data_IF_509310787790
#
_entry.id   IF_509310787790
#
_cell.length_a   1.000
_cell.length_b   1.000
_cell.length_c   1.000
_cell.angle_alpha   90.00
_cell.angle_beta   90.00
_cell.angle_gamma   90.00
#
_symmetry.space_group_name_H-M   'P 1'
#
loop_
_entity.id
_entity.type
_entity.pdbx_description
1 polymer ?
#
# COMPACT_ATOMS: atom_id res chain seq x y z
N UNK A 1 8.45 -16.08 8.32
CA UNK A 1 9.62 -14.79 8.73
C UNK A 1 8.80 -14.68 10.48
N UNK A 2 9.36 -14.78 11.25
CA UNK A 2 9.53 -13.99 12.80
C UNK A 2 9.94 -13.18 12.71
N UNK A 3 9.22 -11.80 11.84
CA UNK A 3 9.42 -10.40 12.91
C UNK A 3 8.89 -10.12 14.09
N UNK A 4 9.78 -10.09 14.45
CA UNK A 4 9.83 -9.57 15.90
C UNK A 4 9.81 -8.19 15.97
N UNK A 5 8.90 -7.46 16.96
CA UNK A 5 8.90 -6.14 16.94
C UNK A 5 9.27 -6.01 18.60
N UNK A 6 9.63 -4.21 18.62
CA UNK A 6 10.30 -4.17 20.29
C UNK A 6 9.18 -2.76 20.48
N UNK A 7 8.69 -2.56 21.69
CA UNK A 7 8.02 -1.12 22.19
C UNK A 7 8.39 -1.42 23.93
N UNK A 8 8.94 -0.31 24.34
CA UNK A 8 8.97 -0.03 25.82
C UNK A 8 9.66 -1.50 26.53
N UNK A 9 10.75 -1.92 25.76
CA UNK A 9 11.11 -3.40 26.33
C UNK A 9 10.80 -4.43 25.88
N UNK A 10 9.35 -4.38 25.43
CA UNK A 10 8.50 -5.56 25.64
C UNK A 10 9.15 -5.92 23.62
N UNK A 11 8.75 -7.61 23.46
CA UNK A 11 8.51 -7.76 22.57
C UNK A 11 7.38 -8.54 21.98
N UNK A 12 6.89 -8.02 20.72
CA UNK A 12 5.75 -8.49 20.13
C UNK A 12 6.21 -9.33 18.36
N UNK A 13 5.24 -10.25 17.97
CA UNK A 13 4.91 -10.87 16.54
C UNK A 13 3.89 -10.71 16.27
N UNK A 14 3.53 -10.80 14.96
CA UNK A 14 1.89 -11.04 14.73
C UNK A 14 1.50 -12.38 14.86
N UNK A 15 0.11 -12.46 15.21
CA UNK A 15 -0.47 -13.71 14.97
C UNK A 15 -0.32 -14.12 13.63
N UNK A 16 -0.22 -15.80 13.64
CA UNK A 16 -0.57 -16.62 12.73
C UNK A 16 -1.69 -15.82 11.79
N UNK A 17 -1.25 -15.89 10.47
CA UNK A 17 -2.11 -15.32 9.25
C UNK A 17 -3.02 -16.42 9.37
N UNK A 18 -4.62 -16.29 9.50
CA UNK A 18 -5.55 -17.00 9.33
C UNK A 18 -6.54 -16.09 8.75
N UNK A 19 -7.82 -16.33 8.66
CA UNK A 19 -9.15 -16.10 7.98
C UNK A 19 -9.90 -15.19 9.17
N UNK A 20 -9.19 -15.54 10.31
CA UNK A 20 -9.74 -14.83 11.58
C UNK A 20 -8.87 -13.40 12.07
N UNK A 21 -7.48 -13.41 11.68
CA UNK A 21 -6.54 -12.22 11.83
C UNK A 21 -6.61 -11.59 10.68
N UNK A 22 -7.27 -11.66 9.07
CA UNK A 22 -7.07 -11.03 8.10
C UNK A 22 -8.81 -10.25 8.60
N UNK A 23 -9.72 -10.77 9.11
CA UNK A 23 -11.17 -9.87 9.29
C UNK A 23 -10.75 -8.71 10.36
N UNK A 24 -10.09 -9.39 11.58
CA UNK A 24 -9.93 -8.41 12.68
C UNK A 24 -8.67 -7.10 11.93
N UNK A 25 -8.19 -7.15 11.10
CA UNK A 25 -7.41 -6.23 10.18
C UNK A 25 -8.34 -5.48 9.25
N UNK A 26 -9.70 -5.88 9.25
CA UNK A 26 -9.80 -5.07 7.78
C UNK A 26 -10.45 -3.74 8.27
N UNK A 27 -10.92 -3.42 9.29
CA UNK A 27 -11.07 -1.90 9.94
C UNK A 27 -10.01 -1.08 9.19
N UNK A 28 -8.52 -1.64 9.63
CA UNK A 28 -7.85 -0.70 8.85
C UNK A 28 -7.82 -0.52 7.38
N UNK A 29 -7.96 -0.81 6.52
CA UNK A 29 -8.28 -1.57 4.52
C UNK A 29 -9.61 -0.35 4.63
N UNK A 30 -10.58 -0.30 5.42
CA UNK A 30 -11.93 0.32 5.55
C UNK A 30 -11.48 1.68 6.28
N UNK A 31 -10.47 1.90 6.98
CA UNK A 31 -10.75 2.95 7.13
C UNK A 31 -9.59 3.98 6.13
N UNK A 32 -8.49 2.95 5.87
CA UNK A 32 -7.72 3.81 5.00
C UNK A 32 -8.20 4.42 3.79
N UNK A 33 -9.10 3.53 2.92
CA UNK A 33 -9.70 3.86 1.64
C UNK A 33 -10.94 4.53 2.06
N UNK A 34 -11.59 4.86 3.08
CA UNK A 34 -12.77 5.82 3.62
C UNK A 34 -11.82 7.37 3.64
N UNK A 35 -10.59 7.41 4.22
CA UNK A 35 -9.90 8.11 4.29
C UNK A 35 -9.66 9.14 3.02
N UNK A 36 -9.16 8.01 1.59
CA UNK A 36 -8.60 8.33 0.14
C UNK A 36 -9.44 8.67 -0.17
N UNK A 37 -10.89 8.48 0.29
CA UNK A 37 -12.41 9.07 -0.72
C UNK A 37 -12.77 10.26 -0.18
N UNK A 38 -12.35 10.38 1.29
CA UNK A 38 -12.78 11.57 1.76
C UNK A 38 -11.64 12.63 1.35
N UNK A 39 -10.41 12.72 1.02
CA UNK A 39 -9.31 13.17 1.17
C UNK A 39 -9.16 13.48 -0.62
N UNK A 40 -9.65 12.73 -1.10
CA UNK A 40 -9.64 12.98 -3.02
C UNK A 40 -11.06 13.58 -3.46
N UNK A 41 -12.03 13.59 -2.54
CA UNK A 41 -13.35 13.66 -2.98
C UNK A 41 -13.07 15.33 -3.95
N UNK A 42 -13.55 15.28 -4.83
CA UNK A 42 -13.39 16.01 -5.93
C UNK A 42 -12.00 16.47 -7.03
N UNK A 43 -11.48 15.65 -6.91
CA UNK A 43 -10.05 15.29 -7.74
C UNK A 43 -10.48 14.50 -8.80
N UNK A 44 -10.54 15.15 -10.04
CA UNK A 44 -10.52 14.23 -11.35
C UNK A 44 -9.46 13.54 -11.80
N UNK A 45 -9.07 12.17 -11.41
CA UNK A 45 -8.02 11.76 -11.38
C UNK A 45 -8.70 10.84 -12.90
N UNK A 46 -9.08 11.20 -13.32
CA UNK A 46 -9.30 10.58 -15.13
C UNK A 46 -8.80 10.39 -15.76
N UNK A 47 -7.71 11.95 -16.10
CA UNK A 47 -6.85 11.66 -17.33
C UNK A 47 -5.53 11.23 -16.68
N UNK A 48 -5.19 11.20 -15.63
CA UNK A 48 -4.46 10.29 -14.88
C UNK A 48 -4.45 8.74 -14.69
N UNK A 49 -5.52 8.41 -14.78
CA UNK A 49 -5.70 6.80 -14.68
C UNK A 49 -5.90 6.49 -16.35
N UNK A 50 -6.24 7.30 -17.47
CA UNK A 50 -6.04 7.16 -18.55
C UNK A 50 -4.76 6.93 -19.02
N UNK A 51 -3.56 7.57 -18.89
CA UNK A 51 -2.42 7.48 -18.46
C UNK A 51 -1.81 6.55 -18.32
N UNK A 52 -1.52 6.45 -17.37
CA UNK A 52 -1.67 4.68 -16.51
C UNK A 52 -1.88 3.53 -17.42
N UNK A 53 -2.86 3.58 -18.01
CA UNK A 53 -3.57 2.55 -18.49
C UNK A 53 -3.09 2.46 -19.59
N UNK A 54 -3.50 3.51 -20.67
CA UNK A 54 -2.34 3.36 -22.10
C UNK A 54 -0.97 2.72 -21.93
N UNK A 55 -0.06 3.61 -20.90
CA UNK A 55 1.06 2.57 -20.69
C UNK A 55 1.49 1.76 -20.64
N UNK A 56 0.63 1.11 -19.51
CA UNK A 56 0.54 -0.71 -19.02
C UNK A 56 0.41 -1.22 -20.62
N UNK A 57 -0.78 -0.91 -21.10
CA UNK A 57 -1.37 -1.49 -22.50
C UNK A 57 -0.37 -1.40 -23.38
N UNK A 58 0.62 -0.66 -23.75
CA UNK A 58 1.51 -0.34 -24.57
C UNK A 58 2.78 -1.33 -24.32
N UNK A 59 2.87 -1.44 -22.87
CA UNK A 59 4.29 -2.49 -22.06
C UNK A 59 3.95 -3.68 -22.60
N UNK A 60 2.60 -4.64 -21.91
CA UNK A 60 2.19 -5.32 -22.55
C UNK A 60 2.24 -5.71 -23.92
N UNK A 61 1.75 -5.15 -24.92
CA UNK A 61 1.83 -5.18 -26.39
C UNK A 61 3.00 -5.05 -27.00
N UNK A 62 3.91 -5.04 -26.07
CA UNK A 62 5.51 -4.60 -26.56
C UNK A 62 5.95 -5.78 -25.98
N UNK A 63 5.93 -6.49 -25.23
CA UNK A 63 6.08 -7.71 -24.55
C UNK A 63 5.42 -8.99 -25.90
N UNK A 64 4.10 -8.34 -25.81
CA UNK A 64 3.47 -9.62 -27.11
C UNK A 64 4.33 -9.68 -28.32
N UNK A 65 4.16 -8.27 -28.94
CA UNK A 65 4.90 -8.43 -29.79
C UNK A 65 6.47 -8.64 -30.25
N UNK A 66 7.34 -8.69 -29.47
CA UNK A 66 8.60 -8.97 -29.25
C UNK A 66 8.94 -10.44 -29.37
N UNK A 67 7.64 -11.23 -28.67
CA UNK A 67 7.72 -12.91 -28.39
C UNK A 67 7.19 -13.55 -29.56
N UNK A 68 6.55 -12.75 -30.23
CA UNK A 68 6.14 -13.55 -31.37
C UNK A 68 7.23 -13.75 -33.15
N UNK A 69 6.65 -14.60 -33.28
CA UNK A 69 7.76 -15.32 -34.70
C UNK A 69 7.61 -15.61 -35.93
N UNK A 70 7.34 -14.82 -37.37
CA UNK A 70 9.20 -13.94 -36.75
C UNK A 70 8.78 -12.72 -36.38
N UNK A 71 9.26 -11.78 -35.55
CA UNK A 71 9.28 -10.49 -35.10
C UNK A 71 9.10 -9.21 -35.96
N UNK A 72 7.69 -8.81 -35.93
CA UNK A 72 7.52 -7.45 -36.77
C UNK A 72 7.92 -6.31 -35.90
N UNK A 73 8.96 -5.80 -36.60
CA UNK A 73 10.22 -4.62 -35.85
C UNK A 73 9.50 -3.67 -36.40
N UNK A 74 8.67 -3.29 -37.02
CA UNK A 74 8.37 -1.96 -37.91
C UNK A 74 7.10 -1.85 -36.70
N UNK A 75 6.35 -2.94 -36.59
CA UNK A 75 5.06 -2.84 -35.36
C UNK A 75 5.58 -2.18 -33.99
N UNK A 76 7.04 -3.27 -33.38
CA UNK A 76 7.28 -3.47 -32.48
C UNK A 76 7.92 -1.68 -32.18
N UNK A 77 8.38 -1.61 -33.33
CA UNK A 77 9.60 0.61 -33.22
C UNK A 77 8.11 1.37 -33.35
N UNK A 78 6.86 1.06 -33.57
CA UNK A 78 5.61 2.09 -33.58
C UNK A 78 5.16 2.01 -32.17
N UNK A 79 5.13 0.78 -31.33
CA UNK A 79 4.80 0.50 -30.05
C UNK A 79 5.50 1.44 -29.11
N UNK A 80 6.79 0.90 -29.01
CA UNK A 80 8.49 1.75 -28.96
C UNK A 80 8.04 3.17 -28.91
N UNK A 81 7.73 3.86 -29.92
CA UNK A 81 7.78 5.15 -30.06
C UNK A 81 6.07 5.87 -29.40
N UNK A 82 4.96 5.17 -29.60
CA UNK A 82 3.85 5.66 -28.87
C UNK A 82 3.81 5.49 -27.24
N UNK A 83 4.76 4.20 -26.93
CA UNK A 83 5.01 4.64 -25.31
C UNK A 83 6.03 5.44 -25.39
N UNK A 84 7.16 6.11 -26.15
CA UNK A 84 7.80 7.06 -25.37
C UNK A 84 6.97 8.15 -25.52
N UNK A 85 5.94 8.32 -26.21
CA UNK A 85 4.99 9.81 -26.44
C UNK A 85 3.91 9.52 -25.23
N UNK A 86 3.58 8.28 -25.06
CA UNK A 86 2.37 8.36 -23.65
C UNK A 86 3.20 8.51 -22.33
N UNK A 87 4.42 8.16 -22.15
CA UNK A 87 5.36 8.35 -21.12
C UNK A 87 5.85 9.55 -21.27
N UNK A 88 6.10 10.79 -21.93
CA UNK A 88 6.23 12.34 -22.00
C UNK A 88 4.66 12.99 -21.30
N UNK A 89 3.94 12.47 -22.00
CA UNK A 89 2.40 12.67 -21.59
C UNK A 89 2.26 12.89 -20.15
N UNK A 90 2.43 11.30 -19.49
CA UNK A 90 2.15 10.90 -18.57
C UNK A 90 2.90 11.99 -17.30
N UNK A 91 4.39 12.17 -17.91
CA UNK A 91 5.50 13.18 -16.88
C UNK A 91 5.30 14.52 -17.38
N UNK A 92 4.24 14.50 -17.51
CA UNK A 92 4.14 16.33 -18.09
C UNK A 92 3.73 17.15 -16.51
N UNK A 93 3.91 18.16 -16.56
CA UNK A 93 3.95 19.18 -15.19
C UNK A 93 2.34 18.66 -14.60
N UNK A 94 0.99 18.82 -15.59
CA UNK A 94 -0.24 18.52 -14.68
C UNK A 94 -0.80 17.35 -14.05
N UNK A 95 0.28 16.10 -15.03
CA UNK A 95 -0.33 14.95 -14.07
C UNK A 95 0.63 14.82 -13.28
N UNK A 96 2.26 15.18 -13.05
CA UNK A 96 2.94 14.94 -12.45
C UNK A 96 2.75 15.44 -11.06
N UNK A 97 1.67 16.98 -11.27
CA UNK A 97 1.18 17.70 -9.48
C UNK A 97 0.54 17.08 -9.45
N UNK A 98 -0.38 16.50 -10.38
CA UNK A 98 -1.99 15.53 -9.95
C UNK A 98 -1.68 14.29 -9.06
N UNK A 99 -0.13 13.44 -9.18
CA UNK A 99 0.18 12.35 -9.01
C UNK A 99 1.08 12.87 -7.64
N UNK A 100 1.80 13.92 -7.43
CA UNK A 100 2.59 14.34 -6.18
C UNK A 100 1.34 14.32 -4.86
N UNK A 101 0.02 15.04 -5.25
CA UNK A 101 -0.82 15.07 -4.48
C UNK A 101 -2.05 14.46 -4.24
N UNK A 102 -1.92 13.33 -5.10
CA UNK A 102 -2.53 12.25 -4.35
C UNK A 102 -2.03 11.52 -3.60
N UNK A 103 -0.36 11.56 -3.57
CA UNK A 103 0.55 10.98 -3.10
C UNK A 103 0.79 11.76 -1.46
N UNK A 104 0.69 12.76 -1.49
CA UNK A 104 0.48 13.42 -0.11
C UNK A 104 -1.03 13.22 0.30
N UNK A 105 -2.23 13.11 -0.19
CA UNK A 105 -3.25 12.50 0.54
C UNK A 105 -2.83 11.27 1.12
N UNK A 106 -2.76 10.47 0.59
CA UNK A 106 -2.10 9.32 0.67
C UNK A 106 -1.41 9.57 2.30
N UNK A 107 -0.39 10.22 2.07
CA UNK A 107 0.34 10.09 3.39
C UNK A 107 -0.04 10.28 4.52
N UNK A 108 -0.96 11.38 3.97
CA UNK A 108 -1.96 11.80 5.19
C UNK A 108 -3.26 11.32 5.97
N UNK A 109 -3.54 10.51 5.09
CA UNK A 109 -4.34 9.52 5.34
C UNK A 109 -3.62 7.93 6.57
N UNK A 110 -2.40 7.71 5.78
CA UNK A 110 -2.02 7.17 7.04
C UNK A 110 -1.87 7.45 7.89
N UNK A 111 -0.94 9.14 8.15
CA UNK A 111 -0.91 10.09 9.26
C UNK A 111 -1.99 9.96 9.90
N UNK A 112 -3.18 10.19 9.79
CA UNK A 112 -4.26 10.34 10.57
C UNK A 112 -4.49 8.63 11.21
N UNK A 113 -3.96 7.75 10.69
CA UNK A 113 -4.21 6.16 11.11
C UNK A 113 -3.37 5.82 12.16
N UNK A 114 -2.07 6.33 11.84
CA UNK A 114 -1.03 5.85 12.44
C UNK A 114 -0.99 6.59 13.93
N UNK A 115 -1.75 7.95 13.63
CA UNK A 115 -2.00 8.34 15.18
C UNK A 115 -3.60 8.56 15.79
N UNK A 116 -3.86 7.65 15.48
CA UNK A 116 -5.33 7.48 16.24
C UNK A 116 -4.64 6.12 16.75
N UNK A 117 -4.34 6.39 18.03
CA UNK A 117 -3.85 5.71 19.10
C UNK A 117 -4.64 5.04 19.57
N UNK A 118 -6.72 5.16 19.49
CA UNK A 118 -7.12 3.93 20.16
C UNK A 118 -7.59 3.03 18.69
N UNK A 119 -7.80 3.45 17.60
CA UNK A 119 -7.90 2.73 16.73
C UNK A 119 -6.81 1.75 16.56
N UNK A 120 -5.46 1.98 16.77
CA UNK A 120 -4.04 1.21 16.52
C UNK A 120 -4.54 0.27 17.77
N UNK A 121 -4.64 0.94 19.08
CA UNK A 121 -4.41 0.12 20.21
C UNK A 121 -5.37 -1.34 19.89
N UNK A 122 -7.01 -1.13 19.77
CA UNK A 122 -7.90 -1.94 19.11
C UNK A 122 -6.82 -2.85 18.13
N UNK A 123 -6.85 -2.23 17.04
CA UNK A 123 -6.39 -3.38 15.75
C UNK A 123 -4.74 -4.48 16.76
N UNK A 124 -3.96 -3.91 16.95
CA UNK A 124 -2.66 -4.15 17.62
C UNK A 124 -2.87 -5.26 18.84
N UNK A 125 -3.86 -4.87 19.83
CA UNK A 125 -4.59 -5.82 20.47
C UNK A 125 -4.98 -7.22 20.28
N UNK A 126 -5.88 -7.16 18.72
CA UNK A 126 -6.36 -7.89 17.50
C UNK A 126 -5.55 -9.06 16.79
N UNK A 127 -4.31 -8.19 16.55
CA UNK A 127 -3.48 -8.74 15.61
C UNK A 127 -2.19 -9.22 16.13
N UNK A 128 -1.34 -8.81 17.61
CA UNK A 128 -0.31 -9.05 17.73
C UNK A 128 -0.19 -9.95 19.07
N UNK A 129 0.76 -11.02 19.45
CA UNK A 129 1.03 -11.39 20.63
C UNK A 129 2.33 -11.19 21.18
N UNK A 130 2.65 -11.39 22.29
CA UNK A 130 3.92 -11.36 22.81
C UNK A 130 4.71 -12.74 21.92
N UNK A 131 6.52 -12.80 21.83
CA UNK A 131 6.92 -13.26 21.54
C UNK A 131 6.68 -14.68 21.97
N UNK A 132 6.32 -14.73 23.27
CA UNK A 132 6.31 -16.36 23.03
C UNK A 132 4.81 -16.42 22.72
N UNK A 133 4.09 -16.19 22.43
CA UNK A 133 2.83 -16.26 21.79
C UNK A 133 1.54 -15.77 22.38
N UNK A 134 2.05 -14.81 23.81
CA UNK A 134 0.47 -14.80 24.75
C UNK A 134 -0.03 -13.60 24.36
N UNK A 135 -1.69 -13.82 24.60
CA UNK A 135 -2.67 -12.51 24.34
C UNK A 135 -1.76 -11.18 25.03
N UNK A 136 -1.90 -10.12 23.70
CA UNK A 136 -1.33 -9.16 24.66
C UNK A 136 -2.52 -8.08 24.12
N UNK A 137 -2.79 -6.81 25.18
CA UNK A 137 -3.80 -5.90 25.05
C UNK A 137 -2.76 -4.53 25.45
N UNK A 138 -3.34 -3.53 24.30
CA UNK A 138 -2.78 -2.55 24.48
C UNK A 138 -4.06 -1.26 24.58
N UNK A 139 -3.95 -0.66 24.95
CA UNK A 139 -4.31 0.89 25.35
C UNK A 139 -3.92 1.98 24.14
N UNK A 140 -4.86 3.13 24.23
CA UNK A 140 -4.35 4.17 23.94
C UNK A 140 -3.46 4.96 24.51
N UNK A 141 -3.13 4.65 25.64
CA UNK A 141 -1.72 5.38 26.13
C UNK A 141 -0.57 4.81 26.22
N UNK A 142 -0.60 3.40 25.12
CA UNK A 142 0.74 2.22 24.79
C UNK A 142 1.19 2.80 23.75
N UNK A 143 0.57 3.53 23.26
CA UNK A 143 1.52 4.53 21.83
C UNK A 143 1.72 6.13 22.34
N UNK A 144 2.00 6.66 23.88
CA UNK A 144 2.10 8.03 24.20
C UNK A 144 2.74 8.64 23.42
N UNK A 145 4.21 7.99 23.37
CA UNK A 145 5.82 7.97 23.27
C UNK A 145 5.89 8.64 21.16
N UNK A 146 6.57 9.43 20.95
CA UNK A 146 7.01 9.47 19.70
C UNK A 146 7.66 8.24 18.72
N UNK A 147 8.54 7.27 19.76
CA UNK A 147 8.81 6.07 19.69
C UNK A 147 8.07 5.14 18.61
N UNK A 148 6.80 5.22 19.41
CA UNK A 148 5.58 4.28 18.95
C UNK A 148 4.89 4.24 17.78
N UNK A 149 5.58 5.12 16.82
CA UNK A 149 4.86 5.58 15.49
C UNK A 149 5.91 4.69 14.36
N UNK A 150 7.40 4.32 14.59
CA UNK A 150 8.01 3.26 14.00
C UNK A 150 7.46 2.18 14.57
N UNK A 151 7.14 1.91 15.32
CA UNK A 151 6.81 0.11 16.22
C UNK A 151 5.56 0.11 15.03
N UNK A 152 4.58 1.13 14.98
CA UNK A 152 3.64 1.05 14.25
C UNK A 152 3.26 0.85 13.04
N UNK A 153 4.33 1.62 12.62
CA UNK A 153 4.53 1.78 11.28
C UNK A 153 5.30 0.09 10.82
N UNK A 154 5.90 -0.31 11.42
CA UNK A 154 6.63 -1.88 10.96
C UNK A 154 6.12 -3.04 11.06
N UNK A 155 4.63 -3.00 12.04
CA UNK A 155 3.83 -3.64 12.32
C UNK A 155 2.87 -3.89 11.33
N UNK A 156 2.12 -2.52 10.94
CA UNK A 156 1.79 -2.52 9.57
C UNK A 156 1.96 -3.40 8.50
N UNK A 157 3.15 -2.95 7.88
CA UNK A 157 3.81 -2.83 6.85
C UNK A 157 4.03 -4.01 6.70
N UNK A 158 4.93 -4.76 7.70
CA UNK A 158 4.99 -6.54 7.54
C UNK A 158 3.34 -7.48 7.67
N UNK A 159 2.40 -6.96 8.59
CA UNK A 159 1.11 -7.67 8.15
C UNK A 159 0.42 -7.30 6.91
N UNK A 160 0.65 -6.27 5.93
CA UNK A 160 0.54 -6.39 4.73
C UNK A 160 1.06 -7.08 3.89
N UNK A 161 2.40 -7.41 3.85
CA UNK A 161 3.59 -7.91 2.91
C UNK A 161 2.88 -9.51 3.37
N UNK A 162 2.83 -9.40 4.68
CA UNK A 162 2.80 -11.00 5.23
C UNK A 162 1.19 -11.57 4.58
N UNK A 163 0.26 -10.63 4.16
CA UNK A 163 -1.44 -10.98 3.51
C UNK A 163 -0.59 -10.93 1.83
N UNK A 164 -0.04 -10.25 1.46
CA UNK A 164 0.00 -10.50 -0.07
C UNK A 164 0.78 -11.72 -0.20
N UNK A 165 1.77 -12.42 0.62
CA UNK A 165 2.58 -13.61 0.46
C UNK A 165 1.40 -14.81 0.29
N UNK A 166 0.26 -14.62 1.06
CA UNK A 166 -0.87 -15.83 0.70
C UNK A 166 -1.02 -15.49 -0.23
N UNK A 167 -1.85 -14.72 -1.34
CA UNK A 167 -2.23 -14.80 -2.46
C UNK A 167 -1.18 -15.68 -3.85
N UNK A 168 0.07 -15.50 -3.17
CA UNK A 168 0.71 -16.26 -4.64
C UNK A 168 0.52 -17.59 -4.33
N UNK A 169 0.25 -18.59 -3.29
CA UNK A 169 0.25 -20.11 -3.53
C UNK A 169 -0.50 -20.56 -3.57
#
# INVERSE_FOLDING_TARGET
MNNIFELNENKYKLKKLGLGVLHKASPLLIKYRGLIYKYSAGIDSTQLLYAENEISILKEAIEEAGSEKPVNEELLKKLKQKLGESEKLFNAPPLEQLRKHLAEIESLALFEIITDAEFISGLFSDILVSAEGARVKFDKNSFSEITSIEFIKKVIADFFLSAQSISKK
#
